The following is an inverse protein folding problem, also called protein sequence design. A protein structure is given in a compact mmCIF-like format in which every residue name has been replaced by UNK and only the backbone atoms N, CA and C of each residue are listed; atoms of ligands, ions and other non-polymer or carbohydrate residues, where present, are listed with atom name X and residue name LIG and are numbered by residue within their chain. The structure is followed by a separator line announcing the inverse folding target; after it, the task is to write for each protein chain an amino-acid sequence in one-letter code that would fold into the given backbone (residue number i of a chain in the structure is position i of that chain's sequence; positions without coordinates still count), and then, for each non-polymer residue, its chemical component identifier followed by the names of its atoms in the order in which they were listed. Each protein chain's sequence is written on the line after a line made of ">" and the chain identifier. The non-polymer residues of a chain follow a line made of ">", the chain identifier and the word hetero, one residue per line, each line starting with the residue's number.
data_IF_725035760956
#
_entry.id   IF_725035760956
#
_cell.length_a   1.000
_cell.length_b   1.000
_cell.length_c   1.000
_cell.angle_alpha   90.00
_cell.angle_beta   90.00
_cell.angle_gamma   90.00
#
_symmetry.space_group_name_H-M   'P 1'
#
loop_
_entity.id
_entity.type
_entity.pdbx_description
1 polymer ?
#
# COMPACT_ATOMS: atom_id res chain seq x y z
N UNK A 1 29.74 -9.25 -9.02
CA UNK A 1 29.10 -10.21 -9.59
C UNK A 1 27.58 -9.53 -8.69
N UNK A 2 26.62 -9.68 -9.71
CA UNK A 2 25.23 -9.90 -8.82
C UNK A 2 24.90 -11.36 -8.32
N UNK A 3 24.56 -11.22 -6.92
CA UNK A 3 24.16 -12.48 -5.90
C UNK A 3 22.97 -12.85 -6.85
N UNK A 4 22.98 -14.54 -7.51
CA UNK A 4 21.93 -15.26 -8.01
C UNK A 4 20.67 -15.48 -7.25
N UNK A 5 19.63 -14.96 -7.53
CA UNK A 5 18.13 -15.13 -6.93
C UNK A 5 17.87 -15.75 -5.51
N UNK A 6 18.18 -16.98 -6.01
CA UNK A 6 17.74 -18.29 -5.06
C UNK A 6 19.04 -18.28 -3.92
N UNK A 7 20.41 -17.90 -4.55
CA UNK A 7 21.07 -18.07 -3.09
C UNK A 7 20.71 -16.67 -2.26
N UNK A 8 20.50 -15.20 -2.56
CA UNK A 8 19.88 -14.60 -1.69
C UNK A 8 19.04 -14.81 -1.04
N UNK A 9 17.87 -15.84 -1.29
CA UNK A 9 16.70 -15.94 -0.78
C UNK A 9 17.07 -17.24 0.04
N UNK A 10 17.87 -18.24 0.49
CA UNK A 10 18.63 -19.09 1.07
C UNK A 10 19.40 -18.25 2.05
N UNK A 11 20.61 -17.49 1.53
CA UNK A 11 20.97 -16.95 2.92
C UNK A 11 20.26 -15.48 3.16
N UNK A 12 19.29 -15.20 3.20
CA UNK A 12 18.03 -14.66 4.22
C UNK A 12 17.09 -15.16 4.82
N UNK A 13 17.29 -16.77 4.46
CA UNK A 13 16.36 -17.58 5.37
C UNK A 13 16.86 -17.64 6.53
N UNK A 14 18.30 -18.22 5.57
CA UNK A 14 18.87 -18.35 7.31
C UNK A 14 19.42 -17.83 8.33
N UNK A 15 19.31 -15.99 7.57
CA UNK A 15 19.25 -15.14 8.76
C UNK A 15 17.84 -15.15 9.35
N UNK A 16 17.03 -15.49 9.18
CA UNK A 16 15.49 -15.09 9.82
C UNK A 16 15.30 -16.47 10.54
N UNK A 17 15.96 -17.31 10.49
CA UNK A 17 15.89 -18.33 11.51
C UNK A 17 16.57 -18.10 12.41
N UNK A 18 17.54 -17.47 12.89
CA UNK A 18 18.31 -17.50 13.81
C UNK A 18 17.60 -15.93 14.88
N UNK A 19 16.90 -15.40 13.88
CA UNK A 19 15.98 -14.28 15.22
C UNK A 19 15.14 -14.76 16.47
N UNK A 20 14.94 -13.79 17.15
CA UNK A 20 14.54 -14.02 18.58
C UNK A 20 12.69 -14.73 18.52
N UNK A 21 12.61 -15.07 19.25
CA UNK A 21 11.09 -16.04 19.20
C UNK A 21 10.12 -14.61 19.40
N UNK A 22 10.37 -13.40 19.83
CA UNK A 22 9.02 -12.39 19.34
C UNK A 22 9.02 -12.15 17.90
N UNK A 23 10.40 -12.27 17.63
CA UNK A 23 10.18 -11.60 15.77
C UNK A 23 9.80 -12.57 15.37
N UNK A 24 9.85 -14.08 15.57
CA UNK A 24 9.71 -14.88 15.07
C UNK A 24 8.05 -15.02 14.40
N UNK A 25 7.44 -15.04 15.92
CA UNK A 25 5.91 -14.68 15.97
C UNK A 25 5.55 -13.39 15.03
N UNK A 26 6.12 -12.44 14.86
CA UNK A 26 5.43 -11.31 14.00
C UNK A 26 6.22 -11.70 12.78
N UNK A 27 6.85 -12.45 12.05
CA UNK A 27 7.08 -12.51 10.53
C UNK A 27 6.17 -13.76 10.43
N UNK A 28 5.63 -14.55 11.18
CA UNK A 28 4.63 -15.67 10.45
C UNK A 28 3.19 -15.45 10.28
N UNK A 29 3.16 -13.78 11.06
CA UNK A 29 2.18 -12.77 10.84
C UNK A 29 2.21 -12.04 9.35
N UNK A 30 3.18 -11.90 9.10
CA UNK A 30 3.55 -10.99 7.78
C UNK A 30 3.09 -12.10 6.79
N UNK A 31 3.92 -13.02 6.55
CA UNK A 31 4.44 -14.25 5.53
C UNK A 31 3.47 -14.90 5.29
N UNK A 32 2.40 -15.49 6.63
CA UNK A 32 1.33 -16.53 6.23
C UNK A 32 1.18 -17.72 5.26
N UNK A 33 2.85 -17.97 5.65
CA UNK A 33 2.91 -19.19 4.77
C UNK A 33 4.04 -18.99 3.66
N UNK A 34 3.64 -18.10 3.06
CA UNK A 34 4.22 -17.38 1.99
C UNK A 34 5.61 -16.68 2.14
N UNK A 35 6.81 -17.65 2.75
CA UNK A 35 7.85 -16.71 3.25
C UNK A 35 9.00 -16.30 2.17
N UNK A 36 8.84 -17.28 1.28
CA UNK A 36 9.58 -16.79 -0.12
C UNK A 36 9.44 -15.66 -1.26
N UNK A 37 8.17 -15.50 -0.79
CA UNK A 37 7.45 -14.04 -1.95
C UNK A 37 7.94 -12.92 -0.64
N UNK A 38 7.57 -13.39 0.54
CA UNK A 38 7.94 -11.89 1.67
C UNK A 38 9.18 -11.92 1.74
N UNK A 39 10.29 -13.06 1.50
CA UNK A 39 11.16 -12.48 1.32
C UNK A 39 11.92 -11.72 -0.09
N UNK A 40 11.45 -12.02 -0.84
CA UNK A 40 11.67 -11.79 -2.59
C UNK A 40 10.98 -9.94 -1.86
N UNK A 41 10.10 -9.69 -1.38
CA UNK A 41 9.77 -8.56 -1.41
C UNK A 41 10.87 -7.32 -0.89
N UNK A 42 11.32 -7.47 0.65
CA UNK A 42 12.39 -7.09 1.27
C UNK A 42 13.47 -6.75 0.06
N UNK A 43 14.01 -7.82 -0.63
CA UNK A 43 15.32 -8.27 -1.42
C UNK A 43 14.97 -7.25 -2.56
N UNK A 44 14.38 -6.97 -3.10
CA UNK A 44 13.30 -6.04 -4.13
C UNK A 44 13.06 -4.92 -3.80
N UNK A 45 13.24 -4.23 -2.74
CA UNK A 45 12.59 -3.65 -2.14
C UNK A 45 14.61 -2.26 -1.91
N UNK A 46 15.71 -3.32 -1.22
CA UNK A 46 17.15 -3.25 -1.38
C UNK A 46 18.16 -3.87 -2.33
N UNK A 47 17.68 -3.75 -3.78
CA UNK A 47 18.14 -3.76 -4.67
C UNK A 47 19.03 -5.61 -4.61
N UNK A 48 18.73 -6.66 -4.08
CA UNK A 48 18.77 -7.42 -3.69
C UNK A 48 20.17 -7.78 -2.97
N UNK A 49 20.42 -6.65 -1.89
CA UNK A 49 21.57 -6.65 -0.82
C UNK A 49 20.75 -7.42 0.30
N UNK A 50 21.33 -8.55 0.74
CA UNK A 50 20.64 -9.25 1.73
C UNK A 50 20.38 -8.56 3.37
N UNK A 51 22.14 -8.12 3.54
CA UNK A 51 22.33 -7.38 4.95
C UNK A 51 20.97 -6.31 4.68
N UNK A 52 21.05 -5.36 3.98
CA UNK A 52 19.89 -3.88 4.41
C UNK A 52 18.52 -4.71 3.80
N UNK A 53 18.03 -5.86 3.31
CA UNK A 53 16.73 -6.28 2.94
C UNK A 53 16.27 -7.60 4.67
N UNK A 54 17.28 -8.04 5.36
CA UNK A 54 17.24 -8.36 6.60
C UNK A 54 17.09 -6.97 7.65
N UNK A 55 18.19 -5.88 7.56
CA UNK A 55 17.65 -5.08 8.61
C UNK A 55 16.52 -4.84 8.40
N UNK A 56 15.82 -3.91 6.70
CA UNK A 56 14.81 -3.77 6.93
C UNK A 56 13.71 -4.26 7.14
N UNK A 57 13.62 -5.90 7.37
CA UNK A 57 12.32 -6.68 7.84
C UNK A 57 12.34 -7.11 9.56
N UNK A 58 13.86 -6.80 9.59
CA UNK A 58 13.87 -6.78 11.07
C UNK A 58 13.35 -5.71 12.10
N UNK A 59 13.73 -4.56 10.95
CA UNK A 59 13.20 -3.30 11.87
C UNK A 59 11.55 -3.12 11.63
N UNK A 60 11.13 -3.72 10.66
CA UNK A 60 9.73 -3.25 10.30
C UNK A 60 9.25 -4.52 11.69
N UNK A 61 9.60 -5.31 11.61
CA UNK A 61 9.34 -6.51 12.52
C UNK A 61 8.90 -6.04 14.16
N UNK A 62 10.15 -5.20 14.81
CA UNK A 62 10.08 -4.62 15.57
C UNK A 62 9.29 -3.17 15.70
N UNK A 63 9.05 -2.84 14.65
CA UNK A 63 7.72 -1.72 14.69
C UNK A 63 6.70 -2.09 14.73
N UNK A 64 6.44 -3.42 13.96
CA UNK A 64 5.03 -4.23 14.60
C UNK A 64 5.08 -4.16 15.76
N UNK A 65 6.31 -4.95 16.35
CA UNK A 65 5.98 -5.65 18.09
C UNK A 65 5.74 -3.99 19.00
N UNK A 66 6.41 -3.04 18.70
CA UNK A 66 5.85 -1.56 19.29
C UNK A 66 4.91 -1.02 19.06
N UNK A 67 4.20 -0.82 17.94
CA UNK A 67 2.66 -0.35 18.17
C UNK A 67 1.85 -1.63 17.82
N UNK A 68 2.20 -2.63 17.85
CA UNK A 68 1.01 -3.81 18.26
C UNK A 68 0.45 -3.91 16.95
N UNK A 69 1.20 -4.20 15.68
CA UNK A 69 0.12 -4.05 14.70
C UNK A 69 -0.55 -5.56 14.28
N UNK A 70 0.34 -6.52 14.96
CA UNK A 70 -0.25 -7.78 14.55
C UNK A 70 -2.06 -7.98 15.46
N UNK A 71 -2.60 -6.76 16.33
CA UNK A 71 -3.62 -6.72 16.61
C UNK A 71 -4.99 -5.42 16.32
N UNK A 72 -3.78 -5.03 15.16
CA UNK A 72 -4.21 -3.72 14.68
C UNK A 72 -6.09 -3.77 14.12
N UNK A 73 -6.32 -4.63 13.86
CA UNK A 73 -7.72 -5.09 13.03
C UNK A 73 -8.59 -5.56 14.22
N UNK A 74 -8.52 -5.85 15.53
CA UNK A 74 -9.03 -6.06 16.42
C UNK A 74 -9.63 -4.46 17.27
N UNK A 75 -8.67 -3.57 17.23
CA UNK A 75 -8.62 -2.49 18.10
C UNK A 75 -9.45 -1.11 16.87
N UNK A 76 -10.68 -1.04 16.95
CA UNK A 76 -11.83 -0.01 16.60
C UNK A 76 -11.21 1.21 16.70
N UNK A 77 -11.93 1.97 15.43
CA UNK A 77 -11.60 3.53 16.40
C UNK A 77 -12.40 4.27 16.51
N UNK A 78 -12.90 4.22 17.93
CA UNK A 78 -13.75 4.69 18.50
C UNK A 78 -13.89 6.19 19.28
N UNK A 79 -14.80 6.60 19.52
CA UNK A 79 -16.37 6.47 18.78
C UNK A 79 -16.53 6.22 17.33
N UNK A 80 -17.63 5.44 17.47
CA UNK A 80 -17.89 5.13 15.83
C UNK A 80 -18.33 6.33 15.29
N UNK A 81 -18.81 7.46 15.65
CA UNK A 81 -18.71 8.84 14.63
C UNK A 81 -17.24 9.33 14.10
N UNK A 82 -16.23 9.14 15.11
CA UNK A 82 -14.80 9.32 14.61
C UNK A 82 -14.62 8.24 13.52
N UNK A 83 -14.86 7.26 13.29
CA UNK A 83 -14.84 6.53 12.69
C UNK A 83 -15.30 6.73 11.14
N UNK A 84 -16.60 6.96 11.41
CA UNK A 84 -16.97 7.67 10.04
C UNK A 84 -16.63 8.51 9.53
N UNK A 85 -16.22 9.90 10.44
CA UNK A 85 -15.85 10.93 9.97
C UNK A 85 -14.29 10.93 9.23
N UNK A 86 -13.57 10.13 9.84
CA UNK A 86 -12.19 9.37 9.16
C UNK A 86 -12.23 9.09 7.90
N UNK A 87 -13.88 7.49 7.33
CA UNK A 87 -14.00 7.32 6.53
C UNK A 87 -14.18 8.14 5.09
N UNK A 88 -15.16 9.71 5.74
CA UNK A 88 -15.91 10.84 5.20
C UNK A 88 -15.15 11.37 4.41
N UNK A 89 -13.29 11.52 4.77
CA UNK A 89 -12.39 12.26 4.70
C UNK A 89 -11.02 11.64 3.95
N UNK A 90 -11.16 10.94 4.21
CA UNK A 90 -10.23 9.93 3.43
C UNK A 90 -10.80 8.70 2.79
N UNK A 91 -11.12 8.81 1.70
CA UNK A 91 -11.85 8.35 0.88
C UNK A 91 -11.13 7.56 -0.11
N UNK A 92 -11.32 6.03 0.71
CA UNK A 92 -10.22 5.39 -0.04
C UNK A 92 -11.21 3.80 0.28
N UNK A 93 -11.10 2.94 -0.73
CA UNK A 93 -12.07 1.19 -0.77
C UNK A 93 -11.57 0.40 -1.70
N UNK A 94 -11.96 -0.90 -1.62
CA UNK A 94 -11.47 -1.89 -2.70
C UNK A 94 -12.63 -1.36 -3.34
N UNK A 95 -12.70 -1.70 -4.61
CA UNK A 95 -13.18 -1.20 -5.89
C UNK A 95 -13.50 -2.53 -6.60
N UNK A 96 -13.14 -3.63 -6.14
CA UNK A 96 -13.09 -5.29 -7.11
C UNK A 96 -12.16 -5.76 -7.45
N UNK A 97 -11.32 -6.01 -8.54
CA UNK A 97 -10.28 -7.04 -9.00
C UNK A 97 -9.83 -6.14 -10.57
N UNK A 98 -8.42 -6.62 -10.79
CA UNK A 98 -7.93 -6.38 -11.89
C UNK A 98 -8.22 -7.64 -13.15
N UNK A 99 -8.30 -7.47 -14.24
CA UNK A 99 -8.46 -9.06 -14.57
C UNK A 99 -7.68 -10.20 -14.82
N UNK A 100 -6.29 -9.47 -14.33
CA UNK A 100 -5.30 -10.61 -13.53
C UNK A 100 -5.16 -11.35 -11.69
N UNK A 101 -6.96 -10.71 -11.65
CA UNK A 101 -7.15 -11.22 -10.06
C UNK A 101 -6.04 -10.13 -9.21
N UNK A 102 -5.30 -9.58 -9.32
CA UNK A 102 -5.36 -7.90 -8.67
C UNK A 102 -6.05 -7.60 -7.79
N UNK A 103 -6.66 -7.01 -6.59
CA UNK A 103 -7.29 -6.04 -5.60
C UNK A 103 -7.20 -4.61 -6.42
N UNK A 104 -7.67 -4.36 -6.49
CA UNK A 104 -7.77 -2.69 -7.22
C UNK A 104 -8.38 -1.66 -5.85
N UNK A 105 -7.11 -1.05 -5.49
CA UNK A 105 -7.84 0.45 -4.35
C UNK A 105 -8.01 1.07 -5.26
N UNK A 106 -9.67 2.22 -5.18
CA UNK A 106 -9.45 3.09 -5.21
C UNK A 106 -9.73 4.31 -4.24
N UNK A 107 -9.00 5.31 -4.52
CA UNK A 107 -8.33 6.72 -3.78
C UNK A 107 -8.56 7.82 -4.55
N UNK A 108 -10.00 8.78 -3.38
CA UNK A 108 -10.21 10.05 -3.88
C UNK A 108 -9.39 11.45 -3.66
N UNK A 109 -8.28 11.08 -3.85
CA UNK A 109 -7.15 11.98 -3.87
C UNK A 109 -7.69 13.73 -3.64
N UNK A 110 -8.35 13.76 -4.38
CA UNK A 110 -8.57 15.39 -5.08
C UNK A 110 -9.90 15.45 -3.71
N UNK A 111 -10.66 14.61 -3.62
CA UNK A 111 -11.49 14.94 -2.41
C UNK A 111 -11.23 14.56 -1.18
N UNK A 112 -10.17 13.66 -0.95
CA UNK A 112 -9.93 13.76 0.54
C UNK A 112 -9.56 14.64 1.42
N UNK A 113 -9.54 15.44 2.36
CA UNK A 113 -9.67 16.41 3.23
C UNK A 113 -9.01 16.20 4.60
N UNK A 114 -8.98 15.34 5.09
CA UNK A 114 -8.14 14.65 6.09
C UNK A 114 -8.15 15.83 7.04
N UNK A 115 -9.67 16.55 7.20
CA UNK A 115 -9.60 17.46 8.65
C UNK A 115 -10.38 17.02 9.16
N UNK A 116 -11.14 16.22 9.62
CA UNK A 116 -12.61 15.37 10.71
C UNK A 116 -11.42 14.58 11.48
N UNK A 117 -10.48 14.53 11.98
CA UNK A 117 -9.51 13.60 13.08
C UNK A 117 -8.27 13.68 13.16
N UNK A 118 -7.26 13.34 13.97
CA UNK A 118 -5.98 13.95 14.27
C UNK A 118 -5.06 12.38 13.35
N UNK A 119 -4.05 13.26 13.58
CA UNK A 119 -3.15 12.47 12.33
C UNK A 119 -3.05 11.14 12.80
N UNK A 120 -3.22 10.96 13.63
CA UNK A 120 -3.69 8.93 14.59
C UNK A 120 -4.09 8.66 14.27
N UNK A 121 -5.04 8.97 14.01
CA UNK A 121 -6.55 8.08 13.20
C UNK A 121 -6.55 8.15 12.04
N UNK A 122 -6.05 9.50 11.10
CA UNK A 122 -5.57 8.66 9.71
C UNK A 122 -4.38 7.67 9.75
N UNK A 123 -3.83 7.53 10.19
CA UNK A 123 -2.48 6.64 9.92
C UNK A 123 -2.93 5.54 10.69
N UNK A 124 -3.36 5.15 11.93
CA UNK A 124 -4.19 4.09 12.43
C UNK A 124 -5.01 3.32 10.95
N UNK A 125 -6.27 4.10 10.38
CA UNK A 125 -7.18 3.92 9.08
C UNK A 125 -6.38 3.31 8.28
N UNK A 126 -5.15 4.12 7.92
CA UNK A 126 -4.28 3.57 6.65
C UNK A 126 -3.46 2.33 6.89
N UNK A 127 -3.07 2.14 8.47
CA UNK A 127 -2.16 0.36 8.72
C UNK A 127 -3.32 -0.70 8.70
N UNK A 128 -4.37 -0.23 9.24
CA UNK A 128 -5.93 -1.28 9.22
C UNK A 128 -6.25 -1.85 7.92
N UNK A 129 -5.96 -0.77 6.64
CA UNK A 129 -6.61 -1.07 5.49
C UNK A 129 -5.24 -2.35 4.66
N UNK A 130 -4.20 -2.03 5.49
CA UNK A 130 -2.78 -2.38 4.89
C UNK A 130 -2.72 -3.87 5.10
N UNK A 131 -2.97 -3.63 6.64
CA UNK A 131 -3.56 -5.05 7.15
C UNK A 131 -4.11 -6.19 6.86
N UNK A 132 -5.38 -5.07 6.59
CA UNK A 132 -6.56 -6.22 5.86
C UNK A 132 -6.69 -6.82 4.39
N UNK A 133 -5.26 -5.49 3.52
CA UNK A 133 -5.17 -6.03 2.14
C UNK A 133 -4.71 -7.11 2.44
N UNK A 134 -3.79 -7.31 3.47
CA UNK A 134 -2.41 -8.41 3.24
C UNK A 134 -3.02 -9.70 3.87
N UNK A 135 -4.17 -9.59 4.79
CA UNK A 135 -4.72 -10.93 5.86
C UNK A 135 -5.96 -11.45 5.34
N UNK A 136 -6.30 -10.58 4.76
CA UNK A 136 -7.65 -11.11 4.27
C UNK A 136 -8.13 -10.75 2.66
N UNK A 137 -7.49 -9.84 1.72
CA UNK A 137 -8.00 -9.67 0.67
C UNK A 137 -6.99 -10.78 -0.25
N UNK A 138 -5.37 -10.70 0.22
CA UNK A 138 -4.83 -10.94 -0.99
C UNK A 138 -4.74 -12.50 -0.73
N UNK A 139 -4.88 -13.24 0.59
CA UNK A 139 -4.73 -13.99 0.71
C UNK A 139 -5.96 -14.96 -0.25
N UNK A 140 -7.42 -13.96 0.14
CA UNK A 140 -8.64 -14.61 -0.29
C UNK A 140 -8.67 -14.55 -2.09
N UNK A 141 -8.02 -13.37 -2.44
CA UNK A 141 -7.20 -13.36 -3.87
C UNK A 141 -6.25 -14.39 -4.48
N UNK A 142 -5.71 -15.11 -3.92
CA UNK A 142 -4.53 -15.97 -4.00
C UNK A 142 -5.77 -17.23 -4.02
N UNK A 143 -6.05 -18.20 -3.35
CA UNK A 143 -7.15 -18.90 -3.32
C UNK A 143 -7.98 -19.04 -4.42
N UNK A 144 -8.70 -17.77 -4.73
CA UNK A 144 -9.85 -17.99 -5.63
C UNK A 144 -8.63 -17.71 -7.25
N UNK A 145 -7.94 -17.48 -7.24
CA UNK A 145 -6.63 -17.53 -8.55
C UNK A 145 -6.00 -18.69 -8.92
N UNK A 146 -5.95 -19.88 -7.82
CA UNK A 146 -5.00 -20.55 -7.64
C UNK A 146 -3.45 -20.20 -7.88
N UNK A 147 -2.91 -19.16 -7.69
CA UNK A 147 -1.76 -18.70 -8.03
C UNK A 147 -1.29 -17.55 -6.46
N UNK A 148 -0.59 -17.53 -6.26
CA UNK A 148 0.29 -16.42 -5.52
C UNK A 148 -0.32 -15.18 -5.74
N UNK A 149 -1.61 -14.09 -5.09
CA UNK A 149 -1.59 -12.88 -5.37
C UNK A 149 -1.37 -11.78 -4.24
N UNK A 150 0.54 -11.14 -4.80
CA UNK A 150 0.84 -10.58 -3.47
C UNK A 150 1.17 -8.78 -3.79
N UNK A 151 0.41 -8.45 -4.57
CA UNK A 151 0.22 -7.06 -4.71
C UNK A 151 -1.02 -6.54 -5.25
N UNK A 152 -1.39 -5.18 -4.98
CA UNK A 152 -2.77 -4.77 -5.71
C UNK A 152 -2.16 -3.42 -5.95
N UNK A 153 -3.34 -3.16 -7.18
CA UNK A 153 -3.24 -2.06 -7.81
C UNK A 153 -4.14 -0.56 -6.94
N UNK A 154 -3.42 0.45 -6.98
CA UNK A 154 -4.25 1.64 -6.97
C UNK A 154 -4.64 2.22 -7.53
N UNK A 155 -5.79 2.97 -8.01
CA UNK A 155 -6.68 3.71 -8.96
C UNK A 155 -6.36 5.51 -7.90
N UNK A 156 -5.74 6.29 -8.07
CA UNK A 156 -5.74 7.72 -7.54
C UNK A 156 -6.35 8.93 -8.62
N UNK A 157 -7.65 8.86 -8.17
CA UNK A 157 -8.25 9.68 -8.55
C UNK A 157 -8.52 11.05 -7.78
N UNK A 158 -8.21 11.75 -8.85
CA UNK A 158 -7.74 13.41 -8.97
C UNK A 158 -9.05 14.67 -9.13
N UNK A 159 -10.41 13.98 -9.58
CA UNK A 159 -10.98 14.89 -9.00
C UNK A 159 -11.57 15.62 -7.96
N UNK A 160 -11.61 17.31 -8.41
CA UNK A 160 -11.91 17.84 -7.16
C UNK A 160 -10.73 18.32 -6.19
N UNK A 161 -9.18 18.13 -6.98
CA UNK A 161 -7.85 18.57 -6.46
C UNK A 161 -8.23 19.92 -6.42
N UNK A 162 -7.39 20.46 -5.67
CA UNK A 162 -7.74 21.49 -4.99
C UNK A 162 -5.79 22.06 -4.36
N UNK A 163 -5.15 22.96 -4.95
CA UNK A 163 -3.67 23.34 -4.31
C UNK A 163 -3.54 23.12 -2.44
N UNK A 164 -4.83 23.73 -2.01
CA UNK A 164 -4.89 23.36 -0.61
C UNK A 164 -4.68 21.63 0.07
N UNK A 165 -5.16 20.64 -0.83
CA UNK A 165 -4.53 19.42 -0.53
C UNK A 165 -2.74 19.49 -0.08
N UNK A 166 -2.42 19.95 -0.54
CA UNK A 166 -0.76 20.39 -0.12
C UNK A 166 -0.45 20.68 1.47
N UNK A 167 -1.79 20.95 2.30
CA UNK A 167 -1.84 21.54 3.61
C UNK A 167 -1.52 19.88 4.52
N UNK A 168 -2.03 18.76 3.20
CA UNK A 168 -1.81 17.74 4.11
C UNK A 168 -0.21 17.13 3.50
N UNK A 169 0.48 17.35 3.35
CA UNK A 169 1.49 16.79 2.95
C UNK A 169 2.29 16.00 3.78
N UNK A 170 2.33 16.35 5.56
CA UNK A 170 3.10 16.10 6.70
C UNK A 170 2.01 14.56 6.84
N UNK A 171 1.01 14.42 7.06
CA UNK A 171 0.22 13.29 6.89
C UNK A 171 0.65 12.50 5.65
N UNK A 172 0.61 12.70 4.11
CA UNK A 172 0.87 11.49 3.24
C UNK A 172 2.46 11.46 3.20
N UNK A 173 3.31 12.20 3.69
CA UNK A 173 5.12 11.62 3.98
C UNK A 173 4.92 11.36 4.78
N UNK A 174 4.01 11.10 6.45
CA UNK A 174 4.21 10.14 7.15
C UNK A 174 3.33 8.74 6.97
N UNK A 175 2.65 8.70 6.05
CA UNK A 175 1.70 7.50 5.76
C UNK A 175 2.73 6.78 4.32
N UNK A 176 3.17 7.48 3.67
CA UNK A 176 4.29 7.34 2.53
C UNK A 176 5.43 6.47 3.28
N UNK A 177 6.18 7.02 3.86
CA UNK A 177 7.17 6.70 5.28
C UNK A 177 6.79 5.29 5.62
N UNK A 178 5.70 4.87 6.32
CA UNK A 178 4.83 3.81 6.80
C UNK A 178 4.88 2.88 5.67
N UNK A 179 4.48 3.04 4.42
CA UNK A 179 4.46 2.34 3.37
C UNK A 179 5.90 1.59 3.02
N UNK A 180 6.34 2.36 2.56
CA UNK A 180 8.07 2.44 2.54
C UNK A 180 8.86 0.90 3.08
N UNK A 181 8.51 1.72 4.71
CA UNK A 181 9.36 0.95 5.44
C UNK A 181 8.89 -0.40 5.73
N UNK A 182 7.64 -0.42 5.82
CA UNK A 182 6.72 -1.79 6.41
C UNK A 182 6.09 -2.60 5.40
N UNK A 183 5.62 -1.63 3.94
CA UNK A 183 4.80 -2.67 3.25
C UNK A 183 5.53 -2.97 1.88
N UNK A 184 6.76 -2.87 1.82
CA UNK A 184 7.49 -2.64 0.72
C UNK A 184 6.86 -3.99 -0.49
N UNK A 185 7.14 -3.37 -1.99
CA UNK A 185 6.64 -4.34 -2.77
C UNK A 185 5.31 -4.55 -2.81
N UNK A 186 4.33 -3.96 -2.28
CA UNK A 186 3.11 -4.43 -2.17
C UNK A 186 2.07 -3.83 -3.30
N UNK A 187 2.19 -2.71 -3.99
CA UNK A 187 1.69 -2.03 -5.02
C UNK A 187 2.69 -2.57 -6.12
N UNK A 188 1.44 -2.87 -7.58
CA UNK A 188 2.15 -3.46 -8.91
C UNK A 188 2.75 -1.97 -9.57
N UNK A 189 1.41 -1.26 -9.58
CA UNK A 189 0.85 0.04 -10.36
C UNK A 189 0.10 1.25 -9.42
N UNK A 190 0.41 2.82 -9.65
CA UNK A 190 -0.38 3.22 -9.56
C UNK A 190 -1.01 4.22 -10.83
N UNK A 191 -2.38 3.70 -10.84
CA UNK A 191 -2.95 4.80 -11.54
C UNK A 191 -3.53 5.80 -11.56
N UNK A 192 -3.12 7.18 -11.93
CA UNK A 192 -3.66 8.72 -11.78
C UNK A 192 -4.36 9.11 -13.15
N UNK A 193 -5.77 9.51 -12.42
CA UNK A 193 -6.62 9.43 -13.54
C UNK A 193 -7.48 10.65 -13.23
N UNK A 194 -8.43 11.12 -14.06
CA UNK A 194 -8.86 12.64 -14.06
C UNK A 194 -8.29 13.59 -13.40
N UNK A 195 -6.98 13.88 -13.91
CA UNK A 195 -6.17 15.03 -13.98
C UNK A 195 -6.66 16.05 -14.24
N UNK A 196 -7.11 17.57 -13.16
CA UNK A 196 -7.17 18.72 -13.22
C UNK A 196 -5.84 19.68 -13.69
N UNK A 197 -6.22 20.54 -14.30
CA UNK A 197 -4.90 21.63 -14.49
C UNK A 197 -3.80 21.96 -13.85
N UNK A 198 -4.38 21.64 -12.29
CA UNK A 198 -3.33 22.01 -11.01
C UNK A 198 -2.71 20.92 -10.76
N UNK A 199 -3.28 20.01 -11.52
CA UNK A 199 -2.12 18.47 -11.07
C UNK A 199 -1.13 18.41 -10.92
N UNK A 200 -0.27 19.10 -12.06
CA UNK A 200 1.16 19.46 -12.60
C UNK A 200 2.13 20.34 -11.39
N UNK A 201 1.23 21.47 -10.38
CA UNK A 201 1.61 22.25 -10.00
C UNK A 201 2.22 21.48 -8.81
N UNK A 202 0.72 20.85 -8.07
CA UNK A 202 0.99 19.72 -6.84
C UNK A 202 2.19 18.50 -7.08
N UNK A 203 1.80 18.20 -8.08
CA UNK A 203 3.01 17.09 -8.28
C UNK A 203 4.43 17.25 -8.83
N UNK A 204 4.76 18.92 -8.76
CA UNK A 204 6.08 19.15 -8.68
C UNK A 204 6.41 19.02 -6.52
N UNK A 205 5.35 19.41 -6.15
CA UNK A 205 5.92 19.47 -4.91
C UNK A 205 5.78 17.85 -4.48
N UNK A 206 5.07 16.84 -4.75
CA UNK A 206 5.27 15.51 -4.21
C UNK A 206 6.02 14.79 -4.77
N UNK A 207 6.35 14.69 -5.62
CA UNK A 207 7.33 14.08 -6.54
C UNK A 207 8.33 13.38 -5.79
N UNK A 208 8.93 14.19 -5.45
CA UNK A 208 10.53 14.36 -4.86
C UNK A 208 10.57 13.63 -3.32
N UNK A 209 9.00 13.68 -2.76
CA UNK A 209 8.97 12.98 -1.24
C UNK A 209 8.85 11.86 -1.82
N UNK A 210 8.40 11.31 -2.70
CA UNK A 210 8.22 9.80 -3.20
C UNK A 210 9.56 8.83 -3.05
N UNK A 211 9.40 7.40 -2.73
CA UNK A 211 10.80 7.03 -2.87
C UNK A 211 10.99 6.56 -4.84
N UNK A 212 12.03 6.48 -4.87
CA UNK A 212 12.52 5.97 -6.81
C UNK A 212 11.70 4.69 -7.18
N UNK A 213 11.46 3.61 -6.61
CA UNK A 213 10.41 2.32 -6.44
C UNK A 213 9.19 2.52 -6.50
N UNK A 214 8.63 3.77 -5.70
CA UNK A 214 7.35 4.09 -6.11
C UNK A 214 7.43 5.21 -7.45
N UNK A 215 7.87 5.88 -7.76
CA UNK A 215 7.81 7.25 -8.78
C UNK A 215 7.97 6.13 -9.92
N UNK A 216 8.61 5.29 -10.06
CA UNK A 216 8.90 4.12 -11.01
C UNK A 216 7.32 3.28 -11.43
N UNK A 217 6.43 3.26 -10.65
CA UNK A 217 5.40 2.26 -10.51
C UNK A 217 4.10 3.43 -11.00
N UNK A 218 4.19 4.74 -11.02
CA UNK A 218 3.33 5.72 -11.49
C UNK A 218 3.05 5.58 -12.78
N UNK A 219 1.46 5.81 -13.22
CA UNK A 219 1.34 5.91 -14.61
C UNK A 219 0.02 6.89 -14.56
N UNK A 220 0.32 8.04 -15.22
CA UNK A 220 -0.70 9.26 -15.19
C UNK A 220 -1.18 8.68 -16.60
N UNK A 221 -2.97 8.92 -16.48
CA UNK A 221 -3.55 8.55 -17.92
C UNK A 221 -4.29 9.60 -18.21
N UNK A 222 -4.02 9.72 -19.49
CA UNK A 222 -4.69 11.29 -20.46
C UNK A 222 -6.14 10.86 -20.27
N UNK A 223 -7.18 11.59 -20.35
CA UNK A 223 -8.49 11.43 -20.63
C UNK A 223 -9.42 11.51 -19.10
N UNK A 224 -10.62 10.58 -19.89
CA UNK A 224 -11.65 9.70 -19.05
C UNK A 224 -10.86 8.45 -18.61
N UNK A 225 -10.83 8.73 -17.17
CA UNK A 225 -9.88 7.47 -16.17
C UNK A 225 -10.68 6.32 -16.59
N UNK A 226 -12.22 6.08 -16.51
CA UNK A 226 -12.47 5.10 -16.78
C UNK A 226 -12.00 4.39 -18.64
N UNK A 227 -12.16 5.26 -19.47
CA UNK A 227 -12.14 4.54 -20.46
C UNK A 227 -10.25 4.15 -20.51
N UNK A 228 -9.55 4.75 -20.04
CA UNK A 228 -8.55 4.81 -19.81
C UNK A 228 -7.59 3.37 -19.57
N UNK A 229 -8.52 3.01 -17.95
CA UNK A 229 -8.68 1.82 -17.32
C UNK A 229 -9.38 0.80 -17.86
N UNK A 230 -10.20 0.81 -18.82
CA UNK A 230 -10.78 -0.04 -20.01
C UNK A 230 -9.97 -0.50 -20.85
N UNK A 231 -9.35 0.30 -21.32
CA UNK A 231 -8.35 0.02 -22.52
C UNK A 231 -7.26 -0.42 -21.89
N UNK A 232 -6.53 -0.36 -21.00
CA UNK A 232 -5.79 -0.62 -20.45
C UNK A 232 -5.76 -2.77 -20.23
N UNK A 233 -6.81 -3.11 -20.71
CA UNK A 233 -7.27 -4.44 -20.92
C UNK A 233 -7.27 -4.58 -19.01
N UNK A 234 -7.04 -4.24 -18.15
CA UNK A 234 -6.67 -4.77 -17.08
C UNK A 234 -7.64 -4.67 -15.88
N UNK A 235 -8.83 -4.07 -15.45
CA UNK A 235 -9.24 -3.61 -14.71
C UNK A 235 -11.24 -4.02 -15.06
N UNK A 236 -12.11 -4.58 -14.27
CA UNK A 236 -13.33 -4.64 -13.94
C UNK A 236 -13.65 -3.88 -13.05
N UNK A 237 -14.19 -2.98 -14.04
CA UNK A 237 -14.66 -1.54 -13.27
C UNK A 237 -16.32 -1.72 -13.18
N UNK A 238 -16.58 -2.69 -12.81
CA UNK A 238 -18.12 -2.63 -11.98
C UNK A 238 -18.41 -1.34 -10.51
N UNK A 239 -17.36 -0.92 -9.94
CA UNK A 239 -17.97 -0.04 -9.01
C UNK A 239 -17.19 1.33 -9.07
N UNK A 240 -15.85 1.57 -9.29
CA UNK A 240 -14.57 2.20 -8.91
C UNK A 240 -15.24 3.81 -9.09
N UNK A 241 -16.31 4.23 -9.87
CA UNK A 241 -17.13 5.56 -9.73
C UNK A 241 -18.61 5.72 -9.27
N UNK A 242 -18.97 4.67 -8.57
CA UNK A 242 -19.80 4.98 -7.93
C UNK A 242 -19.53 4.87 -6.39
N UNK A 243 -18.73 5.06 -5.81
CA UNK A 243 -18.04 5.04 -4.42
C UNK A 243 -17.89 6.56 -4.29
N UNK A 244 -17.57 7.29 -5.26
CA UNK A 244 -17.11 8.74 -5.05
C UNK A 244 -17.58 10.08 -5.65
N UNK A 245 -19.46 9.31 -6.03
CA UNK A 245 -20.58 10.35 -6.13
C UNK A 245 -21.65 10.61 -4.78
#
# INVERSE_FOLDING_TARGET
>A
MGIVPDEAINQFKELMDQVDEPLKRTYQNIHQGCQTETLMRFLKAREWNVAKAHKMLVDCLHWRIQNEIDNILTKPIIPTDLYRAVRDSQLIGMSGYSREGLPVFAIGVGLSTFDKASVHYYVQSHIQINEYRDRVILPSASKKHGRPITTCVKVLDMTGLKLSALNQIKLMTIISTIDDLNYPEKTKTYYIVNVPYIFSACWKVVKPLLQERTRKKVQVLSGSGRDELLKKRRIWIISIFREFK
#
